data_IF_521754434304
#
_entry.id   IF_521754434304
#
_cell.length_a   1.000
_cell.length_b   1.000
_cell.length_c   1.000
_cell.angle_alpha   90.00
_cell.angle_beta   90.00
_cell.angle_gamma   90.00
#
_symmetry.space_group_name_H-M   'P 1'
#
loop_
_entity.id
_entity.type
_entity.pdbx_description
1 polymer ?
#
# COMPACT_ATOMS: atom_id res chain seq x y z
N UNK A 1 4.55 -24.04 -40.76
CA UNK A 1 4.09 -23.53 -41.81
C UNK A 1 3.46 -21.85 -40.93
N UNK A 2 3.95 -20.92 -41.31
CA UNK A 2 3.65 -19.57 -41.68
C UNK A 2 3.12 -18.90 -40.08
N UNK A 3 4.26 -18.70 -39.38
CA UNK A 3 4.22 -17.49 -38.07
C UNK A 3 3.66 -16.25 -38.96
N UNK A 4 2.37 -15.50 -38.88
CA UNK A 4 2.27 -14.36 -38.29
C UNK A 4 3.28 -13.26 -37.93
N UNK A 5 4.38 -12.56 -38.20
CA UNK A 5 4.68 -12.03 -37.49
C UNK A 5 4.16 -10.65 -37.83
N UNK A 6 3.44 -10.32 -36.88
CA UNK A 6 2.35 -8.87 -36.44
C UNK A 6 3.81 -8.21 -36.37
N UNK A 7 3.58 -7.14 -37.72
CA UNK A 7 4.31 -6.04 -37.26
C UNK A 7 3.71 -5.29 -36.79
N UNK A 8 3.15 -5.77 -35.22
CA UNK A 8 3.10 -4.67 -34.20
C UNK A 8 2.83 -3.02 -34.52
N UNK A 9 2.19 -2.22 -34.59
CA UNK A 9 2.74 -0.70 -34.36
C UNK A 9 3.41 -0.58 -32.84
N UNK A 10 4.27 0.19 -32.49
CA UNK A 10 4.93 0.14 -31.36
C UNK A 10 3.44 0.69 -30.09
N UNK A 11 3.78 -0.73 -29.76
CA UNK A 11 2.67 -0.68 -28.34
C UNK A 11 2.97 1.41 -27.46
N UNK A 12 1.79 1.51 -27.42
CA UNK A 12 2.14 2.51 -26.44
C UNK A 12 2.57 2.30 -25.00
N UNK A 13 3.71 3.39 -24.91
CA UNK A 13 4.17 3.43 -23.39
C UNK A 13 3.83 4.37 -22.99
N UNK A 14 4.09 4.11 -20.87
CA UNK A 14 3.98 5.48 -20.37
C UNK A 14 5.00 6.43 -20.86
N UNK A 15 4.50 7.58 -20.32
CA UNK A 15 5.43 8.76 -20.28
C UNK A 15 6.42 9.01 -19.28
N UNK A 16 7.66 9.28 -19.82
CA UNK A 16 8.63 9.39 -18.83
C UNK A 16 8.06 10.34 -17.20
N UNK A 17 8.05 9.66 -15.97
CA UNK A 17 8.02 10.59 -15.27
C UNK A 17 8.97 11.59 -14.77
N UNK A 18 8.87 12.80 -14.14
CA UNK A 18 9.59 14.41 -13.74
C UNK A 18 10.55 13.76 -12.63
N UNK A 19 9.75 12.75 -11.81
CA UNK A 19 10.38 12.44 -10.54
C UNK A 19 10.68 11.23 -10.73
N UNK A 20 11.49 9.93 -10.28
CA UNK A 20 12.12 8.48 -9.71
C UNK A 20 12.48 8.17 -8.56
N UNK A 21 12.04 8.96 -7.60
CA UNK A 21 12.15 8.66 -6.34
C UNK A 21 11.36 10.06 -5.59
N UNK A 22 10.27 8.79 -4.85
CA UNK A 22 9.78 9.07 -3.94
C UNK A 22 9.93 9.53 -2.50
N UNK A 23 9.39 10.25 -1.71
CA UNK A 23 9.56 11.09 -0.68
C UNK A 23 9.53 9.74 0.22
N UNK A 24 10.58 9.37 1.35
CA UNK A 24 10.22 8.49 2.34
C UNK A 24 9.33 8.75 3.44
N UNK A 25 7.92 9.17 3.17
CA UNK A 25 6.75 9.35 4.18
C UNK A 25 5.41 9.27 3.18
N UNK A 26 4.17 9.16 4.24
CA UNK A 26 3.35 8.19 3.10
C UNK A 26 2.26 9.13 3.89
N UNK A 27 2.07 10.05 4.46
CA UNK A 27 0.83 10.89 4.93
C UNK A 27 1.16 12.50 4.28
N UNK A 28 -0.02 12.44 3.55
CA UNK A 28 -0.61 13.49 2.96
C UNK A 28 -0.36 14.79 3.63
N UNK A 29 -1.24 14.70 4.49
CA UNK A 29 -1.15 15.75 5.94
C UNK A 29 0.14 16.78 5.94
N UNK A 30 1.53 16.09 5.75
CA UNK A 30 2.58 16.76 5.13
C UNK A 30 2.31 17.66 4.43
N UNK A 31 1.87 17.44 3.33
CA UNK A 31 2.06 18.45 2.30
C UNK A 31 1.04 19.53 2.89
N UNK A 32 -0.23 19.56 3.46
CA UNK A 32 -0.79 21.16 3.64
C UNK A 32 -0.60 21.71 5.25
N UNK A 33 0.48 20.36 6.10
CA UNK A 33 1.02 21.12 7.50
C UNK A 33 1.94 22.17 6.81
N UNK A 34 3.18 21.39 5.87
CA UNK A 34 4.25 22.21 5.27
C UNK A 34 3.50 23.81 4.51
N UNK A 35 2.63 23.17 3.84
CA UNK A 35 1.88 24.38 3.30
C UNK A 35 1.40 25.43 4.11
N UNK A 36 1.08 25.23 5.24
CA UNK A 36 0.09 26.30 6.24
C UNK A 36 1.46 26.66 6.82
N UNK A 37 2.92 25.99 7.37
CA UNK A 37 3.88 26.96 7.75
C UNK A 37 4.22 27.82 6.75
N UNK A 38 4.07 27.68 5.33
CA UNK A 38 4.76 28.48 4.24
C UNK A 38 3.78 29.84 4.24
N UNK A 39 2.35 29.75 4.59
CA UNK A 39 1.43 30.66 4.44
C UNK A 39 1.71 31.41 5.58
N UNK A 40 1.53 30.93 6.87
CA UNK A 40 1.87 31.93 7.89
C UNK A 40 3.02 32.36 8.58
N UNK A 41 4.28 31.79 8.10
CA UNK A 41 5.85 32.30 7.83
C UNK A 41 6.02 33.32 6.79
N UNK A 42 5.20 32.85 5.64
CA UNK A 42 5.69 33.67 4.52
C UNK A 42 6.44 33.25 3.48
N UNK A 43 7.45 32.01 4.23
CA UNK A 43 8.78 30.69 3.35
C UNK A 43 8.53 29.98 4.15
N UNK A 44 8.99 28.95 3.39
CA UNK A 44 9.79 27.71 4.46
C UNK A 44 11.05 27.00 3.64
N UNK A 45 11.67 26.75 4.76
CA UNK A 45 12.90 26.06 4.17
C UNK A 45 13.07 24.97 4.94
N UNK A 46 14.19 23.97 4.92
CA UNK A 46 14.42 22.24 5.62
C UNK A 46 14.53 23.05 7.48
N UNK A 47 15.39 23.95 7.66
CA UNK A 47 15.76 24.71 9.14
C UNK A 47 13.87 24.53 9.71
N UNK A 48 12.99 25.37 9.09
CA UNK A 48 11.87 26.09 9.22
C UNK A 48 11.20 24.51 9.68
N UNK A 49 10.65 23.63 9.27
CA UNK A 49 10.22 22.56 8.67
C UNK A 49 10.82 21.70 10.37
N UNK A 50 11.38 21.82 10.23
CA UNK A 50 12.53 20.51 11.44
C UNK A 50 12.26 21.35 12.75
N UNK A 51 11.64 22.85 12.72
CA UNK A 51 11.68 23.29 14.25
C UNK A 51 9.69 23.58 14.30
N UNK A 52 8.76 23.10 13.53
CA UNK A 52 7.54 23.75 12.98
C UNK A 52 6.74 22.81 12.93
N UNK A 53 6.94 21.54 12.08
CA UNK A 53 5.88 20.23 12.13
C UNK A 53 5.97 20.30 13.44
N UNK A 54 4.65 20.06 13.82
CA UNK A 54 3.93 19.10 14.78
C UNK A 54 4.19 17.55 15.09
N UNK A 55 4.64 17.38 16.15
CA UNK A 55 3.88 15.72 16.36
C UNK A 55 2.72 15.54 15.91
N UNK A 56 2.42 14.25 15.46
CA UNK A 56 1.29 13.98 15.20
C UNK A 56 1.22 11.71 15.10
N UNK A 57 -0.21 11.71 14.56
CA UNK A 57 -0.32 10.28 14.49
C UNK A 57 -0.47 9.61 13.81
N UNK A 58 0.12 8.57 13.30
CA UNK A 58 0.55 7.63 12.53
C UNK A 58 -0.51 6.64 12.57
N UNK A 59 -1.52 6.21 12.07
CA UNK A 59 -2.48 5.20 12.43
C UNK A 59 -2.60 5.14 14.27
N UNK A 60 -2.11 4.24 14.97
CA UNK A 60 -1.92 4.66 16.41
C UNK A 60 -0.70 4.72 17.18
N UNK A 61 0.29 5.30 16.30
CA UNK A 61 2.00 5.64 16.59
C UNK A 61 1.44 7.25 16.83
N UNK A 62 2.48 7.75 18.24
CA UNK A 62 2.71 9.15 17.66
C UNK A 62 4.35 9.28 17.22
N UNK A 63 4.29 9.95 15.80
CA UNK A 63 5.76 10.22 15.45
C UNK A 63 6.47 11.72 15.57
N UNK A 64 7.22 11.80 16.51
CA UNK A 64 7.66 13.39 17.30
C UNK A 64 8.64 13.64 15.96
N UNK A 65 9.22 13.20 14.93
CA UNK A 65 9.61 13.77 14.07
C UNK A 65 9.74 13.27 12.84
N UNK A 66 10.41 13.61 11.50
CA UNK A 66 10.95 12.96 10.55
C UNK A 66 12.24 12.95 10.34
N UNK A 67 12.66 12.38 9.33
CA UNK A 67 14.42 12.48 9.09
C UNK A 67 14.42 13.58 8.60
N UNK A 68 15.55 14.07 8.62
CA UNK A 68 16.28 14.69 7.64
C UNK A 68 16.12 15.05 6.15
N UNK A 69 16.38 13.53 5.99
CA UNK A 69 16.52 13.63 4.40
C UNK A 69 14.82 13.50 4.21
N UNK A 70 13.18 13.25 5.19
CA UNK A 70 12.46 13.38 4.84
C UNK A 70 11.93 14.57 4.02
N UNK A 71 12.32 15.64 5.16
CA UNK A 71 11.97 17.21 4.76
C UNK A 71 12.36 17.78 3.93
N UNK A 72 13.74 17.15 3.16
CA UNK A 72 14.34 17.51 1.94
C UNK A 72 13.43 16.88 0.67
N UNK A 73 13.34 15.88 1.53
CA UNK A 73 11.91 15.17 0.41
C UNK A 73 10.29 16.04 -0.50
N UNK A 74 10.28 16.09 1.22
CA UNK A 74 9.09 16.86 1.19
C UNK A 74 8.70 18.39 0.64
N UNK A 75 10.05 19.69 0.57
CA UNK A 75 10.06 20.14 0.03
C UNK A 75 10.37 20.22 -1.51
N UNK A 76 11.18 19.04 -1.97
CA UNK A 76 10.94 18.57 -3.57
C UNK A 76 9.94 18.15 -3.68
N UNK A 77 9.23 17.34 -3.34
CA UNK A 77 7.71 16.71 -3.59
C UNK A 77 6.93 18.18 -3.95
N UNK A 78 6.95 19.17 -2.71
CA UNK A 78 6.05 20.68 -2.92
C UNK A 78 6.36 21.37 -4.36
N UNK A 79 7.47 21.33 -4.59
CA UNK A 79 8.35 22.00 -5.91
C UNK A 79 7.85 21.37 -6.85
N UNK A 80 7.63 20.28 -7.16
CA UNK A 80 7.62 19.43 -8.40
C UNK A 80 5.96 19.37 -8.66
N UNK A 81 5.30 19.74 -7.66
CA UNK A 81 3.86 19.65 -7.85
C UNK A 81 3.74 21.62 -8.08
N UNK A 82 4.32 22.13 -7.96
CA UNK A 82 4.19 23.82 -7.84
C UNK A 82 3.74 24.09 -7.04
N UNK A 83 3.36 23.38 -5.70
CA UNK A 83 2.96 24.06 -4.97
C UNK A 83 3.84 25.12 -3.90
N UNK A 84 4.77 24.73 -4.01
CA UNK A 84 5.95 25.94 -3.67
C UNK A 84 6.77 26.27 -4.60
N UNK A 85 7.16 27.55 -4.75
CA UNK A 85 8.03 28.17 -5.52
C UNK A 85 9.64 28.98 -4.82
N UNK A 86 10.85 28.46 -5.44
CA UNK A 86 12.56 29.35 -4.87
C UNK A 86 12.13 30.32 -5.05
N UNK A 87 12.54 31.31 -3.99
CA UNK A 87 12.73 32.75 -3.68
C UNK A 87 14.00 32.67 -4.09
N UNK A 88 14.19 33.86 -5.30
CA UNK A 88 15.53 34.22 -5.40
C UNK A 88 16.07 35.44 -5.15
N UNK A 89 16.54 35.37 -3.96
CA UNK A 89 17.27 36.67 -2.98
C UNK A 89 18.68 36.83 -3.11
N UNK A 90 19.15 37.12 -4.10
CA UNK A 90 20.84 37.27 -4.52
C UNK A 90 21.76 37.61 -3.16
N UNK A 91 21.53 37.80 -2.07
CA UNK A 91 22.06 38.02 -0.78
C UNK A 91 21.96 37.51 0.69
N UNK A 92 21.10 35.97 0.57
CA UNK A 92 20.73 35.18 1.19
C UNK A 92 21.70 33.24 0.66
N UNK A 93 22.35 33.21 2.02
CA UNK A 93 22.87 31.86 1.86
C UNK A 93 22.09 30.94 1.83
N UNK A 94 20.65 30.82 2.54
CA UNK A 94 19.74 29.86 2.96
C UNK A 94 18.55 29.85 1.67
N UNK A 95 18.13 28.41 0.76
CA UNK A 95 16.94 28.37 0.12
C UNK A 95 15.80 29.15 0.58
N UNK A 96 14.90 30.10 1.07
CA UNK A 96 13.57 30.15 1.10
C UNK A 96 12.50 29.95 -0.25
N UNK A 97 11.60 28.80 0.31
CA UNK A 97 10.16 28.83 -0.76
C UNK A 97 9.34 29.43 -0.50
N UNK A 98 8.55 29.75 -1.17
CA UNK A 98 7.42 30.61 -1.01
C UNK A 98 6.05 30.01 -1.74
N UNK A 99 4.66 30.03 -1.00
CA UNK A 99 3.64 29.34 -1.25
C UNK A 99 2.95 29.77 -2.71
N UNK A 100 2.61 28.57 -3.92
CA UNK A 100 2.60 29.56 -4.73
C UNK A 100 0.65 29.59 -4.68
N UNK A 101 -0.18 29.96 -6.35
CA UNK A 101 -1.01 30.05 -6.41
C UNK A 101 -2.09 28.37 -6.21
N UNK A 102 -1.04 27.63 -6.58
CA UNK A 102 -1.69 26.31 -6.82
C UNK A 102 -1.55 25.11 -5.10
N UNK A 103 -0.37 26.21 -4.32
CA UNK A 103 -0.30 25.62 -2.91
C UNK A 103 -1.59 26.13 -2.05
N UNK A 104 -1.98 27.32 -2.58
CA UNK A 104 -2.87 28.03 -1.92
C UNK A 104 -4.14 27.61 -2.33
N UNK A 105 -4.66 27.53 -3.42
CA UNK A 105 -5.58 26.14 -3.84
C UNK A 105 -6.04 24.86 -3.35
N UNK A 106 -5.25 24.12 -3.12
CA UNK A 106 -4.77 22.89 -2.97
C UNK A 106 -5.17 22.95 -1.31
N UNK A 107 -4.38 23.86 0.00
CA UNK A 107 -4.90 24.53 1.12
C UNK A 107 -6.01 24.79 1.83
N UNK A 108 -6.62 25.52 0.01
CA UNK A 108 -8.19 26.07 0.54
C UNK A 108 -9.30 24.53 0.30
N UNK A 109 -8.70 23.86 -0.53
CA UNK A 109 -9.27 22.40 -0.84
C UNK A 109 -9.31 21.94 0.41
N UNK A 110 -8.33 21.51 0.83
CA UNK A 110 -7.88 20.64 2.35
C UNK A 110 -8.99 21.20 3.46
N UNK A 111 -9.51 22.22 3.97
CA UNK A 111 -10.54 23.34 4.44
C UNK A 111 -11.73 22.77 4.18
N UNK A 112 -12.21 23.08 2.80
CA UNK A 112 -13.74 23.16 2.27
C UNK A 112 -13.67 21.47 1.59
N UNK A 113 -13.24 21.09 0.83
CA UNK A 113 -14.11 19.42 0.36
C UNK A 113 -12.66 18.40 0.17
N UNK A 114 -12.49 17.94 1.65
CA UNK A 114 -11.48 16.61 1.95
C UNK A 114 -11.20 16.06 0.11
N UNK A 115 -12.46 15.50 -0.89
CA UNK A 115 -12.13 14.58 -1.56
C UNK A 115 -11.91 15.54 -3.11
N UNK A 116 -12.19 16.73 -2.86
CA UNK A 116 -11.67 17.13 -4.17
C UNK A 116 -10.17 17.64 -3.83
N UNK A 117 -9.32 17.92 -2.81
CA UNK A 117 -8.63 18.13 -2.52
C UNK A 117 -7.17 17.19 -2.78
N UNK A 118 -7.87 15.78 -2.78
CA UNK A 118 -7.56 14.60 -2.76
C UNK A 118 -6.91 14.03 -4.19
N UNK A 119 -8.10 14.48 -5.10
CA UNK A 119 -8.12 14.40 -6.55
C UNK A 119 -7.01 15.36 -7.22
N UNK A 120 -6.57 16.65 -6.53
CA UNK A 120 -6.45 17.63 -7.32
C UNK A 120 -4.61 16.87 -6.61
N UNK A 121 -4.50 16.61 -5.64
CA UNK A 121 -2.97 16.08 -5.15
C UNK A 121 -2.96 14.51 -6.14
N UNK A 122 -3.89 13.61 -6.12
CA UNK A 122 -3.34 12.69 -7.50
C UNK A 122 -2.91 13.04 -8.55
N UNK A 123 -3.95 14.11 -8.92
CA UNK A 123 -3.32 14.54 -10.62
C UNK A 123 -1.85 15.30 -10.33
N UNK A 124 -1.26 15.98 -9.71
CA UNK A 124 -0.19 16.07 -9.43
C UNK A 124 0.99 15.32 -9.40
N UNK A 125 0.62 14.49 -8.47
CA UNK A 125 1.09 13.09 -8.15
C UNK A 125 1.45 11.96 -9.69
N UNK A 126 0.22 11.65 -9.90
CA UNK A 126 0.55 11.53 -11.37
C UNK A 126 1.15 11.49 -12.39
N UNK A 127 1.10 13.21 -13.11
CA UNK A 127 1.92 14.26 -13.63
C UNK A 127 3.46 13.82 -13.42
N UNK A 128 3.78 13.85 -11.69
CA UNK A 128 5.12 13.81 -11.58
C UNK A 128 5.63 13.09 -11.95
N UNK A 129 4.93 11.44 -11.22
CA UNK A 129 5.55 9.89 -11.26
C UNK A 129 5.18 8.95 -11.76
N UNK A 130 3.95 9.44 -12.69
CA UNK A 130 3.49 8.39 -13.28
C UNK A 130 2.91 6.71 -12.51
N UNK A 131 3.24 6.83 -11.37
CA UNK A 131 3.59 5.63 -10.90
C UNK A 131 2.18 5.59 -10.11
N UNK A 132 1.23 5.97 -9.68
CA UNK A 132 -0.36 5.89 -9.38
C UNK A 132 -0.89 5.03 -10.71
N UNK A 133 -1.11 5.35 -11.62
CA UNK A 133 -1.71 4.56 -12.71
C UNK A 133 -0.89 3.36 -13.57
N UNK A 134 0.37 3.35 -13.55
CA UNK A 134 1.24 2.61 -14.09
C UNK A 134 1.22 0.98 -12.52
N UNK A 135 1.23 1.55 -11.63
CA UNK A 135 1.17 0.33 -10.46
C UNK A 135 -0.09 -0.20 -10.62
N UNK A 136 -1.53 0.29 -10.76
CA UNK A 136 -2.50 -0.12 -10.96
C UNK A 136 -2.90 -0.78 -11.94
N UNK A 137 -2.34 -0.73 -13.55
CA UNK A 137 -2.52 -1.42 -14.33
C UNK A 137 -1.40 -2.21 -14.24
N UNK A 138 -0.72 -2.40 -13.64
CA UNK A 138 0.57 -3.64 -13.73
C UNK A 138 0.12 -4.72 -12.50
N UNK A 139 -0.76 -4.20 -11.40
CA UNK A 139 -1.17 -5.58 -10.68
C UNK A 139 -2.18 -6.31 -11.79
N UNK A 140 -3.23 -5.31 -12.31
CA UNK A 140 -4.11 -6.44 -13.12
C UNK A 140 -3.35 -7.17 -14.50
N UNK A 141 -1.92 -6.01 -14.73
CA UNK A 141 -1.28 -7.63 -15.84
C UNK A 141 -0.46 -8.71 -15.29
N UNK A 142 -0.35 -8.53 -13.98
CA UNK A 142 0.67 -8.99 -12.93
C UNK A 142 -0.31 -10.66 -12.49
N UNK A 143 -1.88 -10.44 -12.60
CA UNK A 143 -2.75 -11.40 -12.26
C UNK A 143 -3.79 -11.47 -12.58
N UNK A 144 -4.40 -11.80 -14.10
CA UNK A 144 -5.32 -11.10 -14.84
C UNK A 144 -6.45 -11.84 -14.20
N UNK A 145 -6.62 -13.25 -13.85
CA UNK A 145 -7.23 -14.64 -13.25
C UNK A 145 -7.76 -14.06 -12.07
N UNK A 146 -7.01 -13.41 -11.08
CA UNK A 146 -7.18 -13.44 -9.35
C UNK A 146 -7.51 -11.89 -9.48
N UNK A 147 -7.49 -10.75 -10.49
CA UNK A 147 -8.10 -9.79 -10.42
C UNK A 147 -7.53 -8.55 -9.99
N UNK A 148 -6.14 -8.80 -10.44
CA UNK A 148 -5.31 -8.05 -10.05
C UNK A 148 -4.59 -8.26 -8.51
N UNK A 149 -5.34 -9.51 -7.93
CA UNK A 149 -4.34 -9.70 -6.53
C UNK A 149 -3.04 -10.04 -6.64
N UNK A 150 -2.48 -10.11 -6.07
CA UNK A 150 -0.45 -10.43 -5.93
C UNK A 150 -0.17 -10.13 -4.03
N UNK A 151 0.78 -11.27 -3.88
CA UNK A 151 1.14 -11.05 -2.72
C UNK A 151 3.11 -10.65 -2.85
N UNK A 152 3.32 -10.05 -2.01
CA UNK A 152 4.48 -9.86 -1.79
C UNK A 152 5.06 -10.63 -0.41
N UNK A 153 5.63 -11.71 -1.04
CA UNK A 153 5.83 -13.07 0.20
C UNK A 153 6.75 -12.48 1.64
N UNK A 154 6.41 -13.34 2.63
CA UNK A 154 6.82 -13.47 3.98
C UNK A 154 7.53 -14.83 3.92
N UNK A 155 8.31 -15.05 4.71
CA UNK A 155 8.29 -16.80 5.40
C UNK A 155 7.47 -16.75 6.22
N UNK A 156 7.50 -18.23 6.32
CA UNK A 156 5.80 -18.53 6.79
C UNK A 156 5.71 -18.60 8.06
N UNK A 157 4.39 -18.46 8.59
CA UNK A 157 4.38 -17.73 10.33
C UNK A 157 4.89 -18.19 11.29
N UNK A 158 4.84 -19.17 11.29
CA UNK A 158 5.22 -20.94 12.05
C UNK A 158 6.72 -21.05 12.08
N UNK A 159 7.31 -20.79 11.42
CA UNK A 159 9.20 -20.56 11.03
C UNK A 159 9.65 -19.53 11.56
N UNK A 160 9.98 -20.30 12.96
CA UNK A 160 11.13 -19.40 13.92
C UNK A 160 12.76 -19.38 14.04
N UNK A 161 13.59 -19.47 12.78
CA UNK A 161 14.75 -20.13 13.10
C UNK A 161 15.89 -19.12 13.92
N UNK A 162 16.29 -19.85 14.49
CA UNK A 162 17.34 -19.35 14.99
C UNK A 162 18.24 -18.59 15.09
N UNK A 163 18.69 -17.42 15.62
CA UNK A 163 19.63 -16.33 15.02
C UNK A 163 21.05 -16.55 14.56
N UNK A 164 21.65 -16.01 13.90
CA UNK A 164 23.12 -16.65 13.44
C UNK A 164 24.30 -15.44 13.40
N UNK A 165 25.47 -15.72 13.52
CA UNK A 165 26.61 -14.72 13.58
C UNK A 165 26.45 -14.07 12.01
N UNK A 166 27.04 -12.98 12.24
CA UNK A 166 26.59 -12.44 10.69
C UNK A 166 27.71 -12.47 9.74
N UNK A 167 28.42 -13.48 10.05
CA UNK A 167 30.12 -14.13 8.90
C UNK A 167 28.89 -15.20 8.29
N UNK A 168 27.83 -15.71 9.36
CA UNK A 168 27.12 -17.38 8.91
C UNK A 168 26.40 -16.38 7.86
N UNK A 169 26.44 -16.55 6.24
CA UNK A 169 25.80 -15.77 5.58
C UNK A 169 25.39 -17.15 4.01
N UNK A 170 25.56 -18.48 4.65
CA UNK A 170 25.12 -19.58 3.81
C UNK A 170 23.92 -19.22 3.65
N UNK A 171 23.24 -20.48 2.53
CA UNK A 171 22.13 -20.24 2.01
C UNK A 171 21.94 -22.19 2.46
N UNK A 172 21.17 -22.17 3.19
CA UNK A 172 20.70 -23.88 3.47
C UNK A 172 19.60 -24.35 3.27
N UNK A 173 19.20 -25.73 3.93
CA UNK A 173 18.43 -26.41 3.24
C UNK A 173 16.54 -26.19 3.44
N UNK A 174 17.23 -25.29 5.25
CA UNK A 174 15.76 -24.92 5.61
C UNK A 174 15.40 -23.58 4.84
N UNK A 175 16.08 -22.84 4.48
CA UNK A 175 15.73 -21.83 3.92
C UNK A 175 15.35 -21.66 2.36
N UNK A 176 15.68 -22.65 1.75
CA UNK A 176 15.59 -23.15 0.47
C UNK A 176 13.86 -23.33 0.62
N UNK A 177 13.70 -24.71 1.61
CA UNK A 177 12.38 -25.47 1.86
C UNK A 177 11.33 -24.40 2.14
N UNK A 178 11.58 -23.52 3.21
CA UNK A 178 10.61 -22.29 3.50
C UNK A 178 10.51 -21.36 2.62
N UNK A 179 11.39 -21.36 1.86
CA UNK A 179 11.09 -20.63 0.21
C UNK A 179 9.99 -20.73 -0.78
N UNK A 180 10.14 -22.14 -0.97
CA UNK A 180 9.50 -23.27 -1.66
C UNK A 180 7.85 -23.05 -1.25
N UNK A 181 8.17 -23.24 0.19
CA UNK A 181 6.90 -23.68 0.77
C UNK A 181 5.86 -21.89 0.68
N UNK A 182 6.24 -21.66 0.99
CA UNK A 182 6.29 -20.24 1.56
C UNK A 182 5.13 -19.59 -0.15
N UNK A 183 5.73 -19.90 -1.22
CA UNK A 183 5.65 -19.33 -3.03
C UNK A 183 4.58 -20.48 -3.07
N UNK A 184 4.20 -22.04 -2.53
CA UNK A 184 3.15 -23.03 -2.82
C UNK A 184 1.92 -22.68 -2.42
N UNK A 185 2.38 -22.07 -1.04
CA UNK A 185 1.23 -21.54 -0.45
C UNK A 185 0.14 -21.06 -0.54
N UNK A 186 1.19 -19.78 -1.44
CA UNK A 186 0.54 -18.46 -2.01
C UNK A 186 -0.11 -18.98 -3.07
N UNK A 187 0.53 -19.84 -3.78
CA UNK A 187 -0.26 -19.69 -4.88
C UNK A 187 -1.18 -21.04 -5.31
N UNK A 188 -1.36 -21.98 -4.45
CA UNK A 188 -2.51 -22.59 -3.97
C UNK A 188 -3.66 -21.95 -3.21
N UNK A 189 -3.71 -20.34 -2.18
CA UNK A 189 -4.93 -20.13 -1.78
C UNK A 189 -5.28 -18.71 -2.71
N UNK A 190 -4.40 -18.16 -3.48
CA UNK A 190 -4.64 -16.98 -4.56
C UNK A 190 -3.89 -17.41 -6.03
N UNK A 191 -4.32 -18.14 -6.64
CA UNK A 191 -4.24 -18.48 -7.95
C UNK A 191 -3.55 -17.29 -8.70
N UNK A 192 -2.63 -17.26 -9.47
CA UNK A 192 -1.58 -16.45 -9.96
C UNK A 192 -1.38 -14.92 -9.04
N UNK A 193 -1.12 -14.97 -7.64
CA UNK A 193 -0.72 -14.21 -7.48
C UNK A 193 0.36 -13.75 -6.83
N UNK A 194 0.92 -14.94 -7.16
CA UNK A 194 3.07 -14.96 -7.17
C UNK A 194 3.28 -15.32 -8.60
N UNK A 195 3.36 -14.45 -9.04
CA UNK A 195 3.57 -14.84 -10.88
C UNK A 195 5.62 -14.59 -10.99
N UNK A 196 5.50 -15.65 -10.30
CA UNK A 196 7.17 -16.05 -10.03
C UNK A 196 7.36 -17.88 -10.16
N UNK A 197 8.33 -18.03 -11.42
CA UNK A 197 8.07 -19.43 -11.71
C UNK A 197 9.12 -20.19 -10.23
N UNK A 198 9.20 -21.38 -9.29
CA UNK A 198 9.38 -21.50 -8.58
C UNK A 198 10.96 -21.47 -7.87
N UNK A 199 11.55 -22.68 -9.08
CA UNK A 199 13.14 -22.29 -9.15
C UNK A 199 13.71 -21.27 -9.05
N UNK A 200 13.34 -20.07 -10.22
CA UNK A 200 13.91 -18.98 -10.17
C UNK A 200 13.62 -18.07 -9.23
N UNK A 201 12.21 -18.48 -8.60
CA UNK A 201 12.14 -17.51 -7.33
C UNK A 201 13.13 -18.19 -5.84
N UNK A 202 13.39 -19.27 -5.96
CA UNK A 202 14.65 -20.10 -5.26
C UNK A 202 16.17 -18.93 -4.75
N UNK A 203 16.25 -19.46 -6.46
CA UNK A 203 17.67 -18.60 -7.22
C UNK A 203 17.58 -17.21 -6.86
N UNK A 204 17.12 -16.67 -7.03
CA UNK A 204 16.81 -15.43 -6.92
C UNK A 204 16.87 -14.74 -5.38
N UNK A 205 16.54 -15.27 -4.93
CA UNK A 205 16.19 -15.13 -3.18
C UNK A 205 17.69 -15.61 -2.82
N UNK A 206 18.36 -16.80 -2.87
CA UNK A 206 19.82 -17.02 -2.49
C UNK A 206 20.43 -16.08 -3.06
N UNK A 207 20.88 -15.92 -4.26
CA UNK A 207 22.11 -14.71 -4.64
C UNK A 207 20.99 -13.24 -3.62
N UNK A 208 19.98 -12.91 -3.57
CA UNK A 208 19.58 -11.81 -2.84
C UNK A 208 19.95 -11.77 -1.16
N UNK A 209 19.81 -12.98 -0.52
CA UNK A 209 20.20 -13.46 0.83
C UNK A 209 21.77 -13.44 1.22
N UNK A 210 22.47 -13.99 -0.05
CA UNK A 210 24.01 -14.30 0.25
C UNK A 210 24.80 -12.41 -0.03
N UNK A 211 23.93 -11.82 -0.71
CA UNK A 211 24.35 -10.31 -1.36
C UNK A 211 23.82 -9.47 0.10
N UNK A 212 22.87 -9.85 0.87
CA UNK A 212 22.64 -9.16 2.01
C UNK A 212 23.28 -9.51 3.15
N UNK A 213 24.57 -10.82 2.82
CA UNK A 213 25.03 -11.14 4.25
C UNK A 213 26.52 -10.38 3.88
N UNK A 214 26.51 -9.95 2.76
CA UNK A 214 27.99 -9.49 2.72
C UNK A 214 28.39 -7.99 3.09
N UNK A 215 27.22 -7.56 3.31
CA UNK A 215 26.86 -5.77 3.63
C UNK A 215 27.61 -5.63 4.99
N UNK A 216 28.04 -4.55 5.11
CA UNK A 216 28.53 -4.36 6.72
C UNK A 216 27.36 -4.28 7.62
N UNK A 217 27.19 -4.97 8.60
CA UNK A 217 26.63 -4.64 9.81
C UNK A 217 25.90 -3.85 10.18
N UNK A 218 24.83 -3.13 10.50
CA UNK A 218 24.28 -1.47 10.79
C UNK A 218 24.29 -2.08 12.55
N UNK A 219 25.38 -1.47 12.55
CA UNK A 219 25.44 -0.96 14.06
C UNK A 219 25.96 0.43 14.44
N UNK A 220 25.22 1.11 15.42
CA UNK A 220 25.67 2.64 16.48
C UNK A 220 27.15 2.56 16.60
N UNK A 221 28.21 1.24 17.23
CA UNK A 221 29.24 1.20 17.56
C UNK A 221 30.16 1.10 16.88
N UNK A 222 31.34 1.78 15.96
CA UNK A 222 32.66 1.15 15.97
C UNK A 222 33.78 0.41 15.96
N UNK A 223 32.84 -0.37 17.07
CA UNK A 223 34.64 -0.99 17.32
C UNK A 223 33.83 -2.49 18.02
N UNK A 224 32.96 -3.04 17.32
CA UNK A 224 32.35 -4.65 17.53
C UNK A 224 32.38 -5.36 16.58
N UNK A 225 33.88 -6.43 16.69
CA UNK A 225 33.93 -7.42 15.68
C UNK A 225 32.94 -8.10 15.19
N UNK A 226 32.61 -8.25 13.85
CA UNK A 226 31.64 -8.70 12.74
C UNK A 226 31.13 -10.14 13.56
N UNK A 227 32.01 -10.83 13.99
CA UNK A 227 31.88 -12.06 15.45
C UNK A 227 30.93 -11.82 15.84
N UNK A 228 30.91 -11.01 16.58
CA UNK A 228 29.70 -10.77 17.81
C UNK A 228 28.47 -10.27 17.42
N UNK A 229 28.44 -9.87 16.15
CA UNK A 229 27.17 -9.12 15.55
C UNK A 229 26.28 -10.46 15.18
N UNK A 230 25.26 -10.66 15.78
CA UNK A 230 24.35 -11.62 15.45
C UNK A 230 22.91 -10.83 14.61
N UNK A 231 22.54 -11.91 13.49
CA UNK A 231 21.32 -11.59 12.76
C UNK A 231 20.13 -12.34 13.14
N UNK A 232 18.69 -12.46 12.35
CA UNK A 232 17.94 -12.72 12.84
C UNK A 232 17.95 -12.93 11.33
N UNK A 233 17.83 -14.87 11.12
CA UNK A 233 17.49 -14.96 9.77
C UNK A 233 16.14 -14.92 9.12
N UNK A 234 15.48 -15.22 9.44
CA UNK A 234 13.49 -14.81 9.55
C UNK A 234 14.04 -12.83 9.16
N UNK A 235 14.27 -12.32 9.42
CA UNK A 235 14.47 -10.81 8.91
C UNK A 235 15.57 -11.06 7.54
N UNK A 236 16.24 -11.42 7.69
CA UNK A 236 17.07 -11.48 6.14
C UNK A 236 16.25 -12.22 4.86
N UNK A 237 15.60 -12.97 5.52
CA UNK A 237 14.97 -13.98 4.45
C UNK A 237 13.85 -12.70 3.73
N UNK A 238 12.96 -12.37 5.24
CA UNK A 238 12.09 -11.52 4.67
C UNK A 238 12.22 -10.30 3.71
N UNK A 239 13.53 -9.83 4.37
CA UNK A 239 13.76 -8.83 3.67
C UNK A 239 14.69 -9.01 1.70
N UNK A 240 14.82 -10.16 1.63
CA UNK A 240 15.41 -10.71 0.37
C UNK A 240 14.05 -11.02 -0.32
N UNK A 241 13.22 -11.78 0.01
CA UNK A 241 11.75 -12.00 -0.67
C UNK A 241 11.41 -10.71 -0.94
N UNK A 242 11.34 -10.15 -0.17
CA UNK A 242 10.30 -8.45 -0.52
C UNK A 242 11.30 -8.00 -1.76
N UNK A 243 12.62 -7.94 -1.58
CA UNK A 243 13.48 -7.29 -2.63
C UNK A 243 13.48 -7.50 -3.90
N UNK A 244 13.50 -9.08 -4.04
CA UNK A 244 13.13 -10.18 -5.45
C UNK A 244 11.98 -9.28 -5.87
N UNK A 245 10.84 -10.26 -4.97
CA UNK A 245 9.37 -9.58 -5.66
C UNK A 245 8.86 -8.52 -5.72
N UNK A 246 9.78 -7.35 -5.46
CA UNK A 246 9.15 -6.28 -5.87
C UNK A 246 9.91 -5.67 -7.13
N UNK A 247 11.30 -6.02 -6.82
CA UNK A 247 11.98 -6.11 -8.34
C UNK A 247 11.68 -6.69 -9.35
N UNK A 248 11.39 -7.89 -9.35
CA UNK A 248 10.36 -8.81 -10.72
C UNK A 248 9.31 -8.01 -10.57
N UNK A 249 8.41 -7.82 -9.75
CA UNK A 249 7.33 -7.47 -10.04
C UNK A 249 6.23 -6.09 -10.38
N UNK A 250 7.71 -5.14 -10.32
CA UNK A 250 7.82 -3.68 -10.77
C UNK A 250 8.67 -3.10 -11.22
N UNK A 251 9.57 -4.31 -11.80
CA UNK A 251 10.47 -3.89 -13.11
C UNK A 251 9.84 -3.14 -14.30
N UNK A 252 10.79 -2.71 -14.77
CA UNK A 252 10.66 -1.73 -15.59
C UNK A 252 10.07 -2.89 -17.01
N UNK A 253 10.98 -3.51 -17.08
CA UNK A 253 10.54 -5.11 -17.54
C UNK A 253 9.09 -5.61 -17.37
N UNK A 254 7.78 -5.93 -17.99
CA UNK A 254 6.78 -6.16 -17.55
C UNK A 254 7.06 -8.06 -17.25
N UNK A 255 6.69 -8.60 -16.34
CA UNK A 255 7.25 -9.78 -16.49
C UNK A 255 6.28 -10.92 -16.97
N UNK A 256 5.11 -10.50 -17.13
CA UNK A 256 4.22 -11.25 -17.80
C UNK A 256 3.68 -10.91 -19.09
N UNK A 257 4.82 -9.68 -20.32
CA UNK A 257 4.47 -9.84 -20.94
C UNK A 257 5.91 -9.08 -22.16
N UNK A 258 7.00 -9.11 -21.61
CA UNK A 258 7.75 -8.79 -21.61
C UNK A 258 8.52 -7.06 -22.43
N UNK A 259 7.42 -6.61 -22.05
CA UNK A 259 7.31 -5.17 -23.04
C UNK A 259 8.41 -4.39 -21.76
N UNK A 260 8.99 -3.28 -22.48
CA UNK A 260 9.28 -2.44 -21.73
C UNK A 260 8.67 -1.03 -21.82
N UNK A 261 7.97 -0.71 -20.25
CA UNK A 261 6.52 0.25 -20.17
C UNK A 261 7.38 1.70 -20.23
N UNK A 262 8.37 2.07 -19.81
CA UNK A 262 8.86 3.45 -20.17
C UNK A 262 9.75 3.63 -21.40
N UNK A 263 9.93 4.54 -21.80
CA UNK A 263 10.99 4.80 -23.06
C UNK A 263 12.61 4.77 -22.01
N UNK A 264 12.69 5.54 -20.77
CA UNK A 264 13.94 5.51 -20.87
C UNK A 264 14.58 4.46 -19.43
N UNK A 265 15.84 4.46 -19.02
CA UNK A 265 16.36 3.41 -18.25
C UNK A 265 16.24 4.11 -17.10
N UNK A 266 14.67 3.99 -17.03
CA UNK A 266 14.32 3.98 -15.00
C UNK A 266 15.28 3.12 -14.23
N UNK A 267 14.98 3.52 -13.06
CA UNK A 267 15.38 2.44 -12.34
C UNK A 267 14.26 1.81 -11.67
N UNK A 268 14.24 0.67 -11.34
CA UNK A 268 13.33 -0.38 -10.74
C UNK A 268 12.78 0.31 -9.68
N UNK A 269 11.16 -0.22 -9.42
CA UNK A 269 11.24 -0.04 -7.73
C UNK A 269 11.45 -0.63 -6.90
N UNK A 270 12.20 0.49 -5.70
CA UNK A 270 13.19 -0.62 -4.33
C UNK A 270 12.04 -0.92 -3.42
N UNK A 271 11.80 -1.53 -2.77
CA UNK A 271 10.97 -2.52 -1.31
C UNK A 271 10.92 -1.08 -0.55
N UNK A 272 11.83 -0.23 -0.82
CA UNK A 272 11.62 1.24 0.08
C UNK A 272 10.34 2.17 -0.58
N UNK A 273 10.48 2.08 -2.03
CA UNK A 273 9.50 3.04 -2.53
C UNK A 273 8.35 2.14 -2.84
N UNK A 274 8.42 0.67 -2.73
CA UNK A 274 6.98 0.28 -2.62
C UNK A 274 6.02 0.33 -1.38
N UNK A 275 7.05 0.27 -0.45
CA UNK A 275 6.40 0.47 0.95
C UNK A 275 5.82 1.80 1.29
N UNK A 276 6.19 2.89 0.47
CA UNK A 276 5.92 4.08 0.38
C UNK A 276 4.96 4.19 -0.15
N UNK A 277 4.82 3.93 -1.53
CA UNK A 277 3.44 3.69 -2.80
C UNK A 277 1.89 2.99 -2.33
N UNK A 278 2.40 1.58 -1.26
CA UNK A 278 1.22 1.06 -0.99
C UNK A 278 0.42 2.09 -0.38
N UNK A 279 0.84 2.90 0.33
CA UNK A 279 -0.06 3.62 1.71
C UNK A 279 -0.89 4.95 0.58
N UNK A 280 0.07 5.51 0.03
CA UNK A 280 -0.17 6.63 -0.98
C UNK A 280 -1.56 5.95 -2.15
N UNK A 281 -1.13 5.09 -2.32
CA UNK A 281 -2.40 4.33 -3.37
C UNK A 281 -3.71 3.68 -2.87
N UNK A 282 -3.13 3.52 -1.47
CA UNK A 282 -4.60 3.07 -0.97
C UNK A 282 -5.08 4.59 -0.12
N UNK A 283 -4.76 5.19 -0.37
CA UNK A 283 -5.16 6.58 0.79
C UNK A 283 -5.84 7.45 -0.64
N UNK A 284 -5.78 7.25 -1.68
CA UNK A 284 -6.26 7.98 -3.08
C UNK A 284 -7.55 6.67 -3.75
N UNK A 285 -7.75 5.43 -2.57
CA UNK A 285 -8.84 4.66 -2.80
C UNK A 285 -8.71 3.82 -4.36
N UNK A 286 -6.89 3.13 -4.75
CA UNK A 286 -6.84 2.89 -6.27
C UNK A 286 -6.54 1.69 -5.85
N UNK A 287 -5.62 0.94 -4.46
CA UNK A 287 -5.60 -0.23 -4.23
C UNK A 287 -6.18 -0.63 -2.88
N UNK A 288 -6.01 -1.82 -2.45
CA UNK A 288 -6.19 -2.22 -1.17
C UNK A 288 -4.98 -2.89 -0.41
N UNK A 289 -4.30 -2.83 0.29
CA UNK A 289 -3.52 -3.75 1.25
C UNK A 289 -3.71 -4.15 2.77
N UNK A 290 -2.89 -5.64 3.03
CA UNK A 290 -2.80 -6.09 4.05
C UNK A 290 -1.35 -6.82 4.41
N UNK A 291 -0.83 -6.63 5.37
CA UNK A 291 0.74 -7.67 5.79
C UNK A 291 -0.24 -8.66 6.75
N UNK A 292 -1.59 -8.64 7.06
CA UNK A 292 -1.93 -9.47 8.46
C UNK A 292 -2.83 -10.59 8.47
N UNK A 293 -3.38 -10.97 6.71
CA UNK A 293 -4.25 -12.12 6.35
C UNK A 293 -3.40 -13.34 7.37
N UNK A 294 -4.25 -14.15 7.92
CA UNK A 294 -3.71 -15.17 8.15
C UNK A 294 -3.75 -16.18 7.58
N UNK A 295 -4.16 -16.52 6.17
CA UNK A 295 -4.27 -17.18 5.90
C UNK A 295 -3.15 -17.34 4.53
N UNK A 296 -2.14 -15.99 4.55
CA UNK A 296 -1.39 -15.82 3.32
C UNK A 296 0.26 -15.32 3.77
N UNK A 297 1.20 -16.20 3.25
CA UNK A 297 2.18 -15.69 4.67
C UNK A 297 2.84 -14.12 3.37
N UNK A 298 2.60 -13.09 3.68
CA UNK A 298 3.18 -11.69 2.95
C UNK A 298 1.71 -10.75 3.27
N UNK A 299 2.53 -9.56 2.15
CA UNK A 299 1.86 -8.47 2.21
C UNK A 299 0.48 -8.55 0.99
N UNK A 300 -0.62 -8.89 0.89
CA UNK A 300 -1.53 -8.93 -0.08
C UNK A 300 -1.73 -7.56 -0.43
N UNK A 301 -2.08 -7.44 -1.71
CA UNK A 301 -2.51 -5.99 -2.23
C UNK A 301 -3.47 -6.83 -3.52
N UNK A 302 -4.36 -5.27 -3.68
CA UNK A 302 -5.16 -5.66 -4.86
C UNK A 302 -5.89 -4.22 -5.04
N UNK A 303 -6.19 -4.25 -6.47
CA UNK A 303 -6.82 -3.09 -7.03
C UNK A 303 -8.13 -3.00 -6.50
N UNK A 304 -8.69 -1.58 -6.17
CA UNK A 304 -10.07 -1.29 -5.85
C UNK A 304 -9.85 -0.19 -6.90
N UNK A 305 -9.71 -0.59 -7.92
CA UNK A 305 -9.97 0.16 -9.74
C UNK A 305 -9.45 -0.14 -11.01
N UNK A 306 -9.77 0.36 -11.56
CA UNK A 306 -9.35 -0.83 -12.98
C UNK A 306 -8.98 0.89 -13.66
N UNK A 307 -8.53 0.45 -14.88
CA UNK A 307 -8.45 1.50 -16.43
C UNK A 307 -9.98 0.66 -17.24
N UNK A 308 -10.37 1.44 -18.08
CA UNK A 308 -11.75 1.30 -18.72
C UNK A 308 -11.63 2.42 -19.73
N UNK A 309 -12.16 1.96 -20.94
CA UNK A 309 -12.47 2.91 -21.91
C UNK A 309 -13.32 3.29 -21.69
N UNK A 310 -14.91 3.08 -21.35
CA UNK A 310 -16.42 2.98 -21.24
C UNK A 310 -16.36 2.71 -19.69
N UNK A 311 -17.28 3.08 -19.28
CA UNK A 311 -18.13 2.70 -18.16
C UNK A 311 -19.53 3.26 -17.32
N UNK A 312 -20.79 2.63 -18.23
CA UNK A 312 -22.07 2.82 -17.33
C UNK A 312 -22.71 2.52 -15.88
N UNK A 313 -21.55 1.80 -15.08
CA UNK A 313 -21.83 1.50 -13.96
C UNK A 313 -21.63 2.75 -12.94
N UNK A 314 -22.84 3.07 -12.37
CA UNK A 314 -22.89 3.85 -11.47
C UNK A 314 -22.03 3.69 -9.81
N UNK A 315 -21.98 2.62 -9.97
CA UNK A 315 -20.61 1.96 -8.49
C UNK A 315 -18.97 2.02 -9.12
N UNK A 316 -18.95 3.52 -10.02
CA UNK A 316 -17.50 3.87 -10.28
C UNK A 316 -17.62 5.11 -10.23
N UNK A 317 -16.25 5.76 -9.77
CA UNK A 317 -16.28 7.46 -10.13
C UNK A 317 -14.83 7.20 -11.20
N UNK A 318 -15.31 8.16 -12.23
CA UNK A 318 -14.05 8.13 -12.87
C UNK A 318 -12.86 8.78 -12.91
N UNK A 319 -11.91 8.97 -12.81
CA UNK A 319 -10.78 9.95 -12.79
C UNK A 319 -10.31 10.13 -13.85
N UNK A 320 -10.79 11.07 -14.70
CA UNK A 320 -10.39 11.65 -16.12
C UNK A 320 -8.90 12.13 -16.40
N UNK A 321 -8.49 12.55 -15.75
CA UNK A 321 -6.81 12.82 -15.59
C UNK A 321 -6.40 12.00 -15.54
N UNK A 322 -6.21 10.79 -15.33
CA UNK A 322 -5.36 9.44 -15.60
C UNK A 322 -6.16 8.53 -16.12
N UNK A 323 -5.32 8.68 -17.44
CA UNK A 323 -5.15 7.77 -18.83
C UNK A 323 -4.11 6.93 -19.16
N UNK A 324 -4.26 5.71 -19.38
CA UNK A 324 -3.47 4.81 -19.46
C UNK A 324 -2.92 5.02 -20.99
N UNK A 325 -1.70 4.45 -21.37
CA UNK A 325 -1.07 4.40 -22.76
C UNK A 325 -2.23 3.85 -23.81
N UNK A 326 -3.43 3.25 -23.54
CA UNK A 326 -4.26 2.82 -24.33
C UNK A 326 -5.48 3.83 -24.68
N UNK A 327 -5.31 4.63 -23.70
CA UNK A 327 -6.47 6.13 -23.94
C UNK A 327 -7.73 4.98 -22.95
N UNK A 328 -7.41 4.29 -21.63
CA UNK A 328 -8.43 4.08 -21.05
C UNK A 328 -8.44 5.12 -19.82
N UNK A 329 -9.35 5.20 -19.18
CA UNK A 329 -9.32 6.46 -18.00
C UNK A 329 -9.30 5.39 -16.33
N UNK A 330 -9.05 5.47 -15.46
CA UNK A 330 -8.73 5.40 -14.37
C UNK A 330 -10.41 5.40 -13.83
N UNK A 331 -11.20 4.34 -13.16
CA UNK A 331 -12.37 4.34 -12.31
C UNK A 331 -11.99 3.65 -11.00
N UNK A 332 -12.59 4.31 -9.24
CA UNK A 332 -12.08 3.91 -8.80
C UNK A 332 -13.69 2.88 -8.41
N UNK A 333 -13.68 2.04 -8.15
CA UNK A 333 -15.18 1.22 -7.35
C UNK A 333 -15.61 2.01 -6.10
N UNK A 334 -16.84 2.63 -6.07
CA UNK A 334 -17.57 3.09 -4.89
C UNK A 334 -18.95 2.86 -4.89
N UNK A 335 -19.27 1.53 -5.13
CA UNK A 335 -20.64 1.29 -4.90
C UNK A 335 -21.46 1.67 -4.25
N UNK A 336 -22.60 2.10 -4.23
CA UNK A 336 -23.77 2.56 -3.09
C UNK A 336 -24.34 1.94 -2.91
N UNK A 337 -24.60 2.49 -1.61
CA UNK A 337 -25.34 1.43 -0.48
C UNK A 337 -26.32 0.75 -1.05
N UNK A 338 -27.79 1.35 -1.64
CA UNK A 338 -29.25 0.95 -2.22
C UNK A 338 -28.93 -0.58 -3.21
N UNK A 339 -27.49 -0.68 -4.06
CA UNK A 339 -27.44 -1.35 -4.57
C UNK A 339 -26.55 -2.08 -4.45
N UNK A 340 -25.66 -2.41 -3.10
CA UNK A 340 -24.02 -3.03 -2.56
C UNK A 340 -25.40 -4.11 -1.68
N UNK A 341 -26.15 -3.64 -1.00
CA UNK A 341 -26.94 -3.70 0.50
C UNK A 341 -26.79 -5.25 1.04
N UNK A 342 -27.69 -6.00 -0.12
CA UNK A 342 -27.99 -7.40 0.08
C UNK A 342 -25.95 -8.27 -0.42
N UNK A 343 -25.63 -8.03 -0.99
CA UNK A 343 -24.12 -8.62 -1.08
C UNK A 343 -22.82 -8.26 -0.21
N UNK A 344 -22.75 -6.90 0.68
CA UNK A 344 -22.58 -7.11 1.57
C UNK A 344 -22.56 -7.59 3.13
N UNK A 345 -24.10 -7.45 3.05
CA UNK A 345 -24.44 -7.92 3.75
C UNK A 345 -24.04 -9.37 4.19
N UNK A 346 -24.12 -10.27 2.88
CA UNK A 346 -23.48 -11.96 2.89
C UNK A 346 -22.24 -12.03 3.24
N UNK A 347 -21.52 -11.01 2.24
CA UNK A 347 -20.35 -11.31 2.22
C UNK A 347 -19.64 -11.25 3.76
N UNK A 348 -20.14 -10.32 4.56
CA UNK A 348 -19.99 -9.43 6.05
C UNK A 348 -20.04 -11.13 6.52
N UNK A 349 -21.35 -11.80 6.28
CA UNK A 349 -21.65 -12.96 7.74
C UNK A 349 -20.96 -13.84 6.79
N UNK A 350 -20.74 -14.59 5.93
CA UNK A 350 -19.74 -15.49 5.59
C UNK A 350 -18.39 -15.62 5.64
N UNK A 351 -17.74 -14.69 5.45
CA UNK A 351 -16.32 -14.06 6.42
C UNK A 351 -16.22 -14.51 7.73
N UNK A 352 -17.11 -13.79 8.54
CA UNK A 352 -17.31 -13.93 9.94
C UNK A 352 -17.68 -15.52 9.84
N UNK A 353 -17.83 -16.15 9.86
CA UNK A 353 -18.33 -17.87 9.62
C UNK A 353 -17.51 -18.73 9.40
N UNK A 354 -16.52 -18.01 8.27
CA UNK A 354 -15.54 -18.52 7.91
C UNK A 354 -14.08 -18.38 8.99
N UNK A 355 -14.66 -17.25 9.79
CA UNK A 355 -13.36 -16.90 10.85
C UNK A 355 -13.76 -17.56 12.31
N UNK A 356 -15.18 -17.66 12.66
CA UNK A 356 -15.98 -18.37 13.54
C UNK A 356 -15.43 -19.84 13.57
N UNK A 357 -15.74 -20.51 12.53
CA UNK A 357 -15.42 -21.48 12.63
C UNK A 357 -14.23 -22.28 12.56
N UNK A 358 -12.98 -21.67 12.19
CA UNK A 358 -11.53 -21.79 12.43
C UNK A 358 -11.07 -21.62 13.80
N UNK A 359 -11.73 -20.66 14.33
CA UNK A 359 -11.04 -19.91 15.48
C UNK A 359 -12.02 -20.64 16.97
N UNK A 360 -13.47 -21.49 16.94
CA UNK A 360 -14.53 -21.03 17.94
C UNK A 360 -14.41 -20.23 18.85
N UNK A 361 -14.04 -18.76 18.54
CA UNK A 361 -14.14 -17.70 19.30
C UNK A 361 -15.22 -17.20 18.84
N UNK A 362 -16.39 -16.47 19.79
CA UNK A 362 -17.08 -15.60 18.78
C UNK A 362 -16.70 -14.10 18.60
N UNK A 363 -15.96 -13.74 19.47
CA UNK A 363 -16.01 -12.45 18.88
C UNK A 363 -14.25 -12.40 17.85
N UNK A 364 -14.54 -12.02 16.82
CA UNK A 364 -13.42 -11.70 16.11
C UNK A 364 -12.96 -10.64 15.69
N UNK A 365 -11.74 -10.60 15.30
CA UNK A 365 -10.94 -9.63 15.16
C UNK A 365 -11.64 -8.43 13.86
N UNK A 366 -12.12 -7.33 14.16
CA UNK A 366 -13.15 -6.48 12.89
C UNK A 366 -12.19 -6.17 12.18
N UNK A 367 -10.91 -5.99 12.13
CA UNK A 367 -9.83 -5.63 11.00
C UNK A 367 -10.02 -6.35 10.29
N UNK A 368 -9.60 -8.18 10.48
CA UNK A 368 -9.54 -9.45 9.76
C UNK A 368 -10.76 -9.51 9.15
N UNK A 369 -11.90 -8.87 9.56
CA UNK A 369 -13.17 -9.70 8.44
C UNK A 369 -13.37 -8.53 7.62
N UNK A 370 -12.43 -6.72 7.61
CA UNK A 370 -12.91 -5.89 7.10
C UNK A 370 -12.00 -6.15 5.67
N UNK A 371 -10.56 -6.68 6.21
CA UNK A 371 -9.54 -6.68 4.72
C UNK A 371 -9.79 -7.66 3.97
N UNK A 372 -11.11 -8.85 4.63
CA UNK A 372 -11.24 -10.03 3.87
C UNK A 372 -12.78 -9.30 3.05
N UNK A 373 -13.85 -9.21 3.81
CA UNK A 373 -14.38 -8.23 2.84
C UNK A 373 -14.07 -7.32 2.04
N UNK A 374 -13.50 -6.01 2.66
CA UNK A 374 -12.66 -5.62 1.43
C UNK A 374 -12.13 -6.22 0.10
N UNK A 375 -11.10 -7.43 0.36
CA UNK A 375 -11.20 -8.30 -0.80
C UNK A 375 -11.93 -9.04 -1.65
N UNK A 376 -12.78 -9.03 -0.53
CA UNK A 376 -13.94 -10.25 -2.07
C UNK A 376 -14.86 -9.38 -2.59
N UNK A 377 -15.26 -8.45 -1.92
CA UNK A 377 -16.08 -7.22 -2.46
C UNK A 377 -15.28 -5.61 -3.75
N UNK A 378 -14.30 -5.85 -3.61
CA UNK A 378 -12.97 -4.94 -3.86
C UNK A 378 -13.68 -3.27 -3.87
N UNK A 379 -13.77 -3.56 -2.52
CA UNK A 379 -14.26 -1.91 -1.94
C UNK A 379 -12.73 -1.48 -0.92
N UNK A 380 -13.02 -0.12 -1.32
CA UNK A 380 -12.17 0.60 -0.03
C UNK A 380 -12.08 0.80 2.05
N UNK A 381 -11.35 0.71 2.60
CA UNK A 381 -12.01 0.61 4.50
C UNK A 381 -13.19 2.02 4.43
N UNK A 382 -13.47 2.54 3.70
CA UNK A 382 -14.28 3.56 4.12
C UNK A 382 -15.13 3.73 3.50
N UNK A 383 -15.63 2.50 2.76
CA UNK A 383 -16.80 1.86 2.52
C UNK A 383 -17.15 1.00 3.27
N UNK A 384 -16.27 0.29 3.64
CA UNK A 384 -16.52 -0.61 4.75
C UNK A 384 -17.05 -0.10 5.98
N UNK A 385 -16.38 0.47 6.37
CA UNK A 385 -16.58 1.25 7.67
C UNK A 385 -18.74 2.18 7.56
N UNK A 386 -18.63 2.77 6.32
CA UNK A 386 -19.86 3.33 6.22
C UNK A 386 -21.19 1.75 5.76
N UNK A 387 -20.28 1.02 5.26
CA UNK A 387 -21.67 -0.18 4.87
C UNK A 387 -21.64 -0.94 6.35
N UNK A 388 -20.74 -0.98 7.15
CA UNK A 388 -20.95 -1.74 8.64
C UNK A 388 -22.14 -1.14 9.22
N UNK A 389 -21.62 0.64 9.14
CA UNK A 389 -22.75 1.36 10.22
C UNK A 389 -24.29 0.93 9.51
N UNK A 390 -24.68 0.85 8.61
CA UNK A 390 -25.68 0.87 8.03
C UNK A 390 -25.99 -0.07 8.30
N UNK A 391 -25.62 -1.57 8.30
CA UNK A 391 -25.36 -2.99 8.87
C UNK A 391 -26.00 -3.14 9.83
N UNK A 392 -25.09 -2.27 11.25
CA UNK A 392 -25.09 -2.34 12.50
C UNK A 392 -26.67 -1.48 13.04
N UNK A 393 -27.17 -0.72 12.17
CA UNK A 393 -27.99 -0.23 12.56
C UNK A 393 -29.77 -0.78 11.69
N UNK A 394 -29.32 -1.14 10.88
CA UNK A 394 -30.47 -2.35 10.51
C UNK A 394 -30.38 -3.52 11.54
N UNK A 395 -29.50 -4.13 11.98
CA UNK A 395 -29.34 -4.65 13.01
C UNK A 395 -29.91 -4.33 14.25
N UNK A 396 -30.09 -3.43 14.61
CA UNK A 396 -30.55 -2.86 15.97
C UNK A 396 -32.20 -2.78 15.52
N UNK A 397 -32.32 -2.20 14.31
CA UNK A 397 -33.75 -2.26 13.77
C UNK A 397 -34.33 -3.54 13.78
N UNK A 398 -33.80 -5.04 13.72
CA UNK A 398 -34.82 -5.77 13.42
C UNK A 398 -35.39 -6.48 12.27
N UNK A 399 -34.15 -5.25 11.06
CA UNK A 399 -34.05 -5.50 9.63
C UNK A 399 -33.09 -6.59 8.65
N UNK A 400 -32.46 -6.90 9.60
CA UNK A 400 -31.62 -8.19 8.96
C UNK A 400 -31.68 -8.99 10.34
N UNK A 401 -31.46 -10.51 9.84
CA UNK A 401 -31.57 -12.05 10.28
C UNK A 401 -30.20 -12.24 11.55
N UNK A 402 -30.04 -10.76 11.43
CA UNK A 402 -28.68 -11.57 12.51
C UNK A 402 -28.39 -10.06 13.63
N UNK A 403 -28.29 -10.38 14.89
CA UNK A 403 -28.10 -9.58 15.89
C UNK A 403 -26.40 -9.21 15.52
N UNK A 404 -25.86 -8.18 15.77
CA UNK A 404 -24.26 -7.61 15.82
C UNK A 404 -24.09 -7.06 16.72
N UNK A 405 -23.31 -7.23 17.20
CA UNK A 405 -22.17 -7.03 18.98
C UNK A 405 -21.04 -6.50 18.32
N UNK A 406 -20.77 -5.15 18.55
CA UNK A 406 -18.89 -4.13 18.26
C UNK A 406 -18.62 -4.07 19.51
N UNK A 407 -17.54 -4.32 19.45
CA UNK A 407 -16.93 -4.06 21.15
C UNK A 407 -15.60 -3.08 21.13
N UNK A 408 -14.94 -2.31 21.78
CA UNK A 408 -14.22 -1.49 21.95
C UNK A 408 -12.76 -2.43 22.53
N UNK A 409 -12.97 -3.03 22.85
CA UNK A 409 -12.52 -4.02 23.79
C UNK A 409 -11.41 -4.63 22.85
N UNK A 410 -9.73 -5.50 23.98
CA UNK A 410 -8.92 -6.54 22.70
C UNK A 410 -9.01 -7.44 23.66
N UNK A 411 -8.88 -9.05 22.67
CA UNK A 411 -8.76 -10.14 23.36
C UNK A 411 -7.34 -10.22 23.53
N UNK A 412 -7.27 -11.08 24.56
CA UNK A 412 -5.85 -11.09 25.48
C UNK A 412 -4.82 -11.87 24.63
N UNK A 413 -5.22 -12.48 23.33
CA UNK A 413 -4.54 -12.98 22.33
C UNK A 413 -4.17 -11.91 21.45
N UNK A 414 -5.34 -10.62 21.43
CA UNK A 414 -4.78 -9.90 20.10
C UNK A 414 -3.88 -8.31 20.49
N UNK A 415 -2.94 -8.93 19.60
CA UNK A 415 -1.84 -7.15 19.85
C UNK A 415 -2.35 -6.43 18.87
N UNK A 416 -2.50 -5.35 19.91
CA UNK A 416 -3.01 -3.62 19.11
C UNK A 416 -2.06 -3.77 17.50
N UNK A 417 -2.51 -3.84 16.41
CA UNK A 417 -1.46 -3.89 15.33
C UNK A 417 -1.73 -2.08 15.10
N UNK A 418 -1.22 -2.00 15.82
CA UNK A 418 -0.93 -0.07 15.70
C UNK A 418 -0.40 0.22 14.67
N UNK A 419 0.18 -0.03 13.65
CA UNK A 419 0.71 0.06 12.09
C UNK A 419 -0.85 -0.23 10.85
N UNK A 420 -1.72 -0.60 11.54
CA UNK A 420 -3.19 -1.14 10.61
C UNK A 420 -4.18 -0.14 11.37
N UNK A 421 -4.86 0.65 9.75
CA UNK A 421 -5.99 1.20 10.11
C UNK A 421 -6.69 0.51 11.21
N UNK A 422 -6.87 1.46 11.97
CA UNK A 422 -8.77 1.21 12.83
C UNK A 422 -9.72 0.57 11.52
N UNK A 423 -10.94 0.29 12.51
CA UNK A 423 -12.03 0.29 12.35
C UNK A 423 -12.89 1.19 12.69
N UNK A 424 -13.49 2.54 12.00
CA UNK A 424 -13.96 3.68 13.03
C UNK A 424 -15.65 3.89 12.53
N UNK A 425 -16.36 3.55 13.31
CA UNK A 425 -17.50 3.36 13.27
C UNK A 425 -18.60 5.14 14.17
N UNK A 426 -19.01 6.19 13.87
CA UNK A 426 -19.14 7.36 14.23
C UNK A 426 -17.84 7.67 15.03
N UNK A 427 -16.45 7.85 14.86
CA UNK A 427 -15.33 7.91 15.36
C UNK A 427 -15.17 7.07 16.57
N UNK A 428 -15.67 5.93 16.54
CA UNK A 428 -15.58 5.47 17.51
C UNK A 428 -14.90 3.95 17.25
N UNK A 429 -13.23 3.85 17.52
CA UNK A 429 -12.65 2.61 17.12
C UNK A 429 -13.40 1.09 17.95
N UNK A 430 -13.67 0.80 16.92
CA UNK A 430 -14.43 -0.65 17.55
C UNK A 430 -13.22 -1.81 16.33
N UNK A 431 -13.09 -2.63 17.68
CA UNK A 431 -11.83 -3.95 17.19
C UNK A 431 -12.49 -5.30 17.45
N UNK A 432 -13.70 -5.35 17.97
CA UNK A 432 -14.36 -7.03 17.73
C UNK A 432 -15.51 -6.70 17.16
N UNK A 433 -15.77 -7.94 16.57
CA UNK A 433 -17.14 -7.93 16.21
C UNK A 433 -17.64 -9.15 16.18
N UNK A 434 -19.12 -9.54 16.50
CA UNK A 434 -19.84 -10.66 17.12
C UNK A 434 -20.92 -10.98 16.09
N UNK A 435 -21.18 -12.14 15.28
CA UNK A 435 -23.07 -12.07 14.77
C UNK A 435 -23.74 -13.14 15.35
N UNK A 436 -24.73 -13.07 15.26
CA UNK A 436 -25.53 -14.00 15.77
C UNK A 436 -26.73 -14.30 15.04
N UNK A 437 -27.29 -15.48 14.51
CA UNK A 437 -28.93 -15.73 13.45
C UNK A 437 -29.84 -15.33 14.83
N UNK A 438 -30.74 -14.65 14.67
CA UNK A 438 -31.72 -14.11 15.14
C UNK A 438 -32.58 -15.42 14.89
N UNK A 439 -32.52 -16.05 16.04
CA UNK A 439 -34.05 -16.93 16.45
C UNK A 439 -35.04 -16.88 15.79
N UNK A 440 -35.92 -17.46 14.79
CA UNK A 440 -37.32 -16.73 14.02
C UNK A 440 -38.18 -16.73 15.20
#
# INVERSE_FOLDING_TARGET
MKTKIDFGLPKATWPAPKLYGVGNFTEFGLYQVALTIAKINGFINQEVLMSEIPQRIKGLVVVDSISSTSYQYLIRELLHFQFIAKQYNASEKTEKYIITSYGTSYLSLCSTNSEAALDFLLEKMQDVFITPAWFVKRLWELNRIGQGQIVIPLPLKEWHPKSRIWTENNWDQEIETVSRETANLIQKKIPGAFPYDIEEWVEAIKNEYVRLGCQKPKGNKTDMNDEDVHFSVRNRLSLAMKTVAVRKFFSRLNPQTDCLEFPNKRSDMTHRSFMVWCPRLAAFNMIFYTDNNPDIPGRLLFPVSAFKHFNQNSSYIKKSFIVDPDGACLYIHSPKWEEFKKLFIETLVEVYQKYYNKQTIIYISLQDIRDEVCRLLRINPHTFELFLQKTYELSILHKIRYSISLETDLRLDMKIQINRRGVYLNGILCSLIALKPLEK
#
